data_IF_914300942205
#
_entry.id   IF_914300942205
#
_cell.length_a   1.000
_cell.length_b   1.000
_cell.length_c   1.000
_cell.angle_alpha   90.00
_cell.angle_beta   90.00
_cell.angle_gamma   90.00
#
_symmetry.space_group_name_H-M   'P 1'
#
loop_
_entity.id
_entity.type
_entity.pdbx_description
1 polymer ?
#
# COMPACT_ATOMS: atom_id res chain seq x y z
N UNK A 1 12.83 11.94 -87.09
CA UNK A 1 11.65 12.38 -86.16
C UNK A 1 12.22 12.10 -84.41
N UNK A 2 11.91 13.07 -83.90
CA UNK A 2 11.07 13.07 -82.31
C UNK A 2 11.34 11.91 -81.44
N UNK A 3 11.74 12.23 -80.38
CA UNK A 3 11.99 13.82 -79.18
C UNK A 3 12.40 13.28 -77.84
N UNK A 4 12.85 14.07 -77.10
CA UNK A 4 13.14 14.09 -75.99
C UNK A 4 12.19 13.71 -74.93
N UNK A 5 12.88 13.46 -73.41
CA UNK A 5 12.82 13.98 -72.30
C UNK A 5 12.96 12.91 -70.64
N UNK A 6 13.30 13.58 -69.84
CA UNK A 6 13.84 13.16 -68.52
C UNK A 6 12.87 12.86 -67.89
N UNK A 7 12.93 11.72 -66.95
CA UNK A 7 12.15 11.63 -65.75
C UNK A 7 12.57 11.04 -64.41
N UNK A 8 13.38 11.14 -63.35
CA UNK A 8 13.67 10.29 -62.43
C UNK A 8 12.38 10.46 -61.45
N UNK A 9 12.49 8.74 -60.92
CA UNK A 9 11.31 8.48 -59.86
C UNK A 9 12.35 7.82 -59.08
N UNK A 10 12.56 8.63 -57.48
CA UNK A 10 12.94 7.89 -56.26
C UNK A 10 11.42 6.98 -56.04
N UNK A 11 11.75 5.63 -55.30
CA UNK A 11 11.02 5.43 -54.19
C UNK A 11 11.99 4.44 -53.25
N UNK A 12 12.60 5.53 -52.21
CA UNK A 12 12.19 5.10 -50.85
C UNK A 12 11.57 3.99 -50.28
N UNK A 13 12.31 3.04 -49.68
CA UNK A 13 11.91 1.86 -48.86
C UNK A 13 12.63 2.56 -47.61
N UNK A 14 11.56 3.75 -46.19
CA UNK A 14 12.19 3.51 -45.29
C UNK A 14 12.33 2.30 -44.25
N UNK A 15 13.81 2.60 -43.63
CA UNK A 15 14.09 1.81 -42.18
C UNK A 15 12.78 1.91 -41.31
N UNK A 16 11.96 0.75 -41.30
CA UNK A 16 11.26 0.95 -40.14
C UNK A 16 12.41 0.37 -38.99
N UNK A 17 12.67 1.62 -38.16
CA UNK A 17 13.46 1.75 -36.95
C UNK A 17 12.02 1.25 -36.02
N UNK A 18 12.42 0.00 -35.57
CA UNK A 18 11.69 -0.61 -34.90
C UNK A 18 12.11 -0.08 -33.24
N UNK A 19 12.04 0.65 -33.14
CA UNK A 19 12.23 1.30 -31.56
C UNK A 19 11.72 0.84 -30.66
N UNK A 20 12.35 -0.52 -30.69
CA UNK A 20 11.81 -1.38 -29.10
C UNK A 20 12.15 -0.29 -27.89
N UNK A 21 11.15 0.40 -27.46
CA UNK A 21 10.49 0.66 -26.04
C UNK A 21 10.88 0.16 -25.20
N UNK A 22 12.29 -0.65 -24.61
CA UNK A 22 12.35 -1.40 -23.30
C UNK A 22 11.22 -0.57 -22.46
N UNK A 23 10.01 -0.86 -21.97
CA UNK A 23 9.46 -0.17 -20.42
C UNK A 23 10.70 0.18 -19.96
N UNK A 24 10.78 1.37 -18.96
CA UNK A 24 11.78 1.51 -17.94
C UNK A 24 11.64 0.55 -16.99
N UNK A 25 12.24 -0.80 -16.59
CA UNK A 25 12.62 -1.16 -15.77
C UNK A 25 12.51 -0.55 -14.57
N UNK A 26 11.27 -0.21 -13.62
CA UNK A 26 11.08 0.22 -12.42
C UNK A 26 12.28 -0.09 -11.86
N UNK A 27 13.39 0.29 -11.17
CA UNK A 27 14.37 0.06 -10.24
C UNK A 27 13.51 -0.27 -9.01
N UNK A 28 12.77 -1.19 -8.50
CA UNK A 28 12.32 -1.72 -7.26
C UNK A 28 13.24 -1.85 -6.44
N UNK A 29 13.29 -1.22 -5.37
CA UNK A 29 13.47 -1.22 -4.02
C UNK A 29 13.48 -2.83 -3.68
N UNK A 30 14.47 -3.17 -2.95
CA UNK A 30 14.30 -4.92 -2.14
C UNK A 30 13.17 -4.93 -1.50
N UNK A 31 12.85 -4.06 -0.90
CA UNK A 31 11.51 -4.44 0.44
C UNK A 31 10.16 -3.89 -0.38
N UNK A 32 10.28 -3.37 -1.51
CA UNK A 32 9.11 -2.69 -1.99
C UNK A 32 7.98 -3.60 -2.10
N UNK A 33 6.65 -3.22 -1.21
CA UNK A 33 5.34 -3.83 -1.25
C UNK A 33 5.01 -3.89 -3.18
N UNK A 34 4.71 -4.96 -3.65
CA UNK A 34 4.38 -5.02 -5.08
C UNK A 34 2.94 -5.55 -4.97
N UNK A 35 1.91 -4.49 -6.29
CA UNK A 35 0.50 -4.59 -5.96
C UNK A 35 -0.11 -6.87 -6.47
N UNK A 36 -0.94 -6.94 -5.57
CA UNK A 36 -1.40 -8.04 -6.31
C UNK A 36 -2.11 -8.16 -7.16
N UNK A 37 -2.38 -9.33 -7.71
CA UNK A 37 -3.13 -9.87 -9.24
C UNK A 37 -4.31 -9.29 -9.43
N UNK A 38 -5.39 -8.98 -8.12
CA UNK A 38 -6.66 -8.22 -7.84
C UNK A 38 -6.48 -6.83 -7.95
N UNK A 39 -5.22 -5.84 -8.21
CA UNK A 39 -4.77 -4.49 -7.55
C UNK A 39 -4.81 -4.20 -6.28
N UNK A 40 -4.83 -5.09 -5.26
CA UNK A 40 -5.06 -4.78 -3.63
C UNK A 40 -3.72 -4.51 -3.06
N UNK A 41 -3.14 -3.89 -2.44
CA UNK A 41 -1.32 -4.28 -1.84
C UNK A 41 -1.92 -4.58 0.10
N UNK A 42 -1.48 -5.81 0.30
CA UNK A 42 -1.59 -5.72 1.63
C UNK A 42 0.03 -5.10 2.48
N UNK A 43 0.24 -4.09 3.28
CA UNK A 43 0.99 -4.07 4.15
C UNK A 43 1.37 -4.34 4.62
N UNK A 44 1.84 -5.35 5.79
CA UNK A 44 2.02 -6.02 7.01
C UNK A 44 2.66 -5.03 7.58
N UNK A 45 2.60 -5.32 8.77
CA UNK A 45 3.78 -4.42 9.76
C UNK A 45 5.00 -5.86 9.72
N UNK A 46 4.81 -6.61 9.56
CA UNK A 46 6.00 -7.53 9.70
C UNK A 46 7.28 -7.35 8.85
N UNK A 47 7.08 -6.66 7.54
CA UNK A 47 7.34 -6.09 6.62
C UNK A 47 8.15 -4.61 6.46
N UNK A 48 7.10 -3.75 7.61
CA UNK A 48 7.50 -2.38 7.55
C UNK A 48 8.77 -1.96 8.16
N UNK A 49 9.48 -1.24 7.82
CA UNK A 49 10.57 -0.63 8.52
C UNK A 49 9.59 0.22 9.67
N UNK A 50 9.73 -0.18 11.23
CA UNK A 50 9.14 0.21 12.59
C UNK A 50 9.92 0.95 13.45
N UNK A 51 9.28 2.33 13.59
CA UNK A 51 10.04 2.90 14.32
C UNK A 51 8.86 2.89 15.89
N UNK A 52 9.73 3.16 17.34
CA UNK A 52 8.80 3.06 18.39
C UNK A 52 9.15 3.22 19.88
N UNK A 53 8.67 4.33 19.80
CA UNK A 53 8.50 4.88 21.12
C UNK A 53 7.90 4.62 22.39
N UNK A 54 8.54 3.80 23.95
CA UNK A 54 8.02 3.31 24.53
C UNK A 54 7.90 4.59 25.56
N UNK A 55 7.67 5.42 25.45
CA UNK A 55 7.50 6.95 26.72
C UNK A 55 6.37 8.12 25.68
N UNK A 56 6.23 7.65 24.08
CA UNK A 56 5.38 8.09 23.91
C UNK A 56 5.22 7.12 21.81
N UNK A 57 4.48 6.24 22.48
CA UNK A 57 3.42 5.18 21.90
C UNK A 57 2.72 5.72 20.32
N UNK A 58 1.95 6.89 20.76
CA UNK A 58 1.13 7.54 19.89
C UNK A 58 2.05 7.90 18.60
N UNK A 59 3.58 7.93 19.09
CA UNK A 59 4.37 8.88 17.80
C UNK A 59 5.20 7.12 16.99
N UNK A 60 4.43 5.82 17.54
CA UNK A 60 4.83 4.88 16.83
C UNK A 60 4.47 4.45 15.44
N UNK A 61 5.50 4.20 14.94
CA UNK A 61 5.42 4.31 13.12
C UNK A 61 6.13 3.12 12.06
N UNK A 62 5.09 3.11 11.44
CA UNK A 62 5.37 2.09 10.22
C UNK A 62 5.51 2.50 9.02
N UNK A 63 6.37 2.46 8.00
CA UNK A 63 6.76 2.74 6.99
C UNK A 63 6.43 1.66 5.82
N UNK A 64 6.45 2.01 4.40
CA UNK A 64 6.28 0.64 3.48
C UNK A 64 6.95 2.19 2.31
N UNK A 65 7.47 0.93 1.68
CA UNK A 65 7.84 1.29 -0.06
C UNK A 65 6.59 0.83 -0.95
N UNK A 66 6.00 0.97 -1.48
CA UNK A 66 4.85 0.31 -2.34
C UNK A 66 4.87 0.91 -3.93
N UNK A 67 4.90 0.03 -5.11
CA UNK A 67 5.19 -0.15 -6.43
C UNK A 67 3.55 -0.02 -7.06
N UNK A 68 2.93 1.51 -7.15
CA UNK A 68 1.80 1.41 -8.12
C UNK A 68 2.12 0.98 -9.50
N UNK A 69 1.92 0.42 -10.53
CA UNK A 69 1.27 -0.21 -11.31
C UNK A 69 0.57 0.56 -12.59
N UNK A 70 -0.70 0.86 -11.80
CA UNK A 70 -1.88 1.33 -12.42
C UNK A 70 -2.37 2.72 -11.66
N UNK A 71 -2.22 3.47 -12.34
CA UNK A 71 -3.20 4.95 -11.78
C UNK A 71 -4.21 4.67 -11.06
N UNK A 72 -4.48 5.67 -10.63
CA UNK A 72 -6.45 5.37 -9.42
C UNK A 72 -6.58 5.63 -8.48
N UNK A 73 -7.49 5.67 -7.80
CA UNK A 73 -7.80 5.96 -6.18
C UNK A 73 -8.45 4.46 -5.75
N UNK A 74 -7.36 4.20 -4.33
CA UNK A 74 -7.28 3.27 -3.67
C UNK A 74 -7.79 3.74 -2.32
N UNK A 75 -8.86 2.88 -2.11
CA UNK A 75 -9.50 2.44 -0.69
C UNK A 75 -8.34 2.05 0.61
N UNK A 76 -8.69 2.91 1.80
CA UNK A 76 -7.26 2.52 2.91
C UNK A 76 -8.18 2.16 3.56
N UNK A 77 -7.41 1.22 4.14
CA UNK A 77 -8.43 0.11 5.21
C UNK A 77 -7.15 0.01 6.29
N UNK A 78 -7.36 0.39 7.53
CA UNK A 78 -6.04 -0.29 8.84
C UNK A 78 -6.94 -1.71 9.37
N UNK A 79 -5.79 -2.57 9.01
CA UNK A 79 -6.57 -3.68 9.73
C UNK A 79 -5.94 -4.39 10.67
N UNK A 80 -6.63 -4.61 11.84
CA UNK A 80 -6.15 -4.47 13.44
C UNK A 80 -6.69 -6.26 13.80
N UNK A 81 -5.40 -7.07 14.51
CA UNK A 81 -6.06 -8.00 15.30
C UNK A 81 -6.67 -8.11 16.89
N UNK A 82 -8.37 -7.80 17.22
CA UNK A 82 -8.42 -7.61 18.09
C UNK A 82 -9.25 -8.73 18.94
N UNK A 83 -9.41 -8.80 20.07
CA UNK A 83 -10.39 -9.70 21.15
C UNK A 83 -11.77 -9.29 21.09
N UNK A 84 -11.92 -7.93 21.42
CA UNK A 84 -12.97 -7.16 21.54
C UNK A 84 -13.51 -6.50 19.87
N UNK A 85 -14.83 -7.30 19.29
CA UNK A 85 -15.23 -6.96 17.96
C UNK A 85 -16.28 -5.71 18.28
N UNK A 86 -16.30 -5.19 19.14
CA UNK A 86 -16.70 -4.13 19.38
C UNK A 86 -16.59 -2.84 19.86
N UNK A 87 -15.20 -2.60 20.48
CA UNK A 87 -14.37 -1.35 20.59
C UNK A 87 -13.08 -1.58 20.18
N UNK A 88 -12.44 -0.90 18.99
CA UNK A 88 -10.87 -1.40 18.94
C UNK A 88 -9.97 -0.56 20.13
N UNK A 89 -10.54 0.44 21.12
CA UNK A 89 -9.92 1.04 21.86
C UNK A 89 -8.46 1.96 21.69
N UNK A 90 -8.69 2.44 20.26
CA UNK A 90 -7.71 3.53 19.86
C UNK A 90 -7.55 4.46 20.76
N UNK A 91 -6.63 4.99 21.18
CA UNK A 91 -6.92 6.35 22.32
C UNK A 91 -6.79 7.20 21.40
N UNK A 92 -6.17 7.50 20.45
CA UNK A 92 -5.76 8.54 19.59
C UNK A 92 -6.00 8.22 18.22
N UNK A 93 -6.46 9.19 16.89
CA UNK A 93 -6.66 9.15 15.92
C UNK A 93 -5.37 8.50 15.10
N UNK A 94 -5.55 7.88 14.12
CA UNK A 94 -4.71 7.26 13.14
C UNK A 94 -3.72 8.04 11.97
N UNK A 95 -2.79 8.44 12.20
CA UNK A 95 -1.75 9.20 11.18
C UNK A 95 -1.46 8.23 9.69
N UNK A 96 -2.37 8.78 8.80
CA UNK A 96 -2.05 7.55 7.31
C UNK A 96 -1.19 9.00 6.40
N UNK A 97 0.02 9.01 6.05
CA UNK A 97 0.67 9.77 4.97
C UNK A 97 1.05 9.17 3.69
N UNK A 98 0.92 9.90 2.84
CA UNK A 98 0.98 9.43 1.29
C UNK A 98 1.48 10.69 0.37
N UNK A 99 3.07 11.28 0.45
CA UNK A 99 4.03 11.97 -0.07
C UNK A 99 3.27 13.32 1.07
N UNK A 100 2.83 13.98 0.36
CA UNK A 100 2.13 15.50 0.54
C UNK A 100 0.43 15.39 1.36
N UNK A 101 -0.35 13.78 0.95
CA UNK A 101 -1.03 13.76 1.52
C UNK A 101 -1.58 13.03 2.79
N UNK A 102 -2.11 13.74 3.52
CA UNK A 102 -2.70 12.64 4.80
C UNK A 102 -4.64 12.40 5.42
N UNK A 103 -4.28 11.07 5.50
CA UNK A 103 -5.48 10.97 6.25
C UNK A 103 -5.06 10.63 7.71
N UNK A 104 -6.29 11.44 8.44
CA UNK A 104 -6.58 11.65 9.90
C UNK A 104 -7.61 10.27 10.43
N UNK A 105 -7.94 9.69 11.46
CA UNK A 105 -9.12 8.77 11.52
C UNK A 105 -8.97 8.29 12.54
N UNK A 106 -10.02 8.05 13.25
CA UNK A 106 -10.57 7.46 14.91
C UNK A 106 -11.15 6.09 14.51
N UNK A 107 -11.00 5.20 14.46
CA UNK A 107 -10.70 3.38 13.35
C UNK A 107 -11.57 3.33 14.20
N UNK A 108 -12.47 2.86 13.61
CA UNK A 108 -14.36 2.51 13.84
C UNK A 108 -14.43 0.80 13.29
N UNK A 109 -14.99 -0.07 13.66
CA UNK A 109 -14.73 -1.71 13.10
C UNK A 109 -16.11 -1.67 12.18
N UNK A 110 -16.01 -1.52 10.83
CA UNK A 110 -16.05 -1.48 9.66
C UNK A 110 -16.44 -2.70 9.15
N UNK A 111 -16.13 -3.99 9.35
CA UNK A 111 -15.69 -5.23 9.19
C UNK A 111 -15.32 -5.85 9.80
N UNK A 112 -15.64 -7.28 10.34
CA UNK A 112 -14.85 -8.04 11.11
C UNK A 112 -14.60 -9.75 10.18
N UNK A 113 -13.29 -9.44 9.78
CA UNK A 113 -13.39 -10.74 9.07
C UNK A 113 -13.16 -12.16 9.77
N UNK A 114 -13.78 -13.03 9.73
CA UNK A 114 -13.73 -14.50 10.32
C UNK A 114 -12.53 -15.65 9.17
N UNK A 115 -12.28 -16.07 10.26
CA UNK A 115 -11.34 -17.27 10.00
C UNK A 115 -9.85 -16.94 9.10
N UNK A 116 -9.65 -15.84 9.51
CA UNK A 116 -8.63 -15.16 8.91
C UNK A 116 -7.51 -15.57 9.30
N UNK A 117 -6.15 -15.79 8.25
CA UNK A 117 -5.20 -16.41 8.44
C UNK A 117 -3.86 -15.22 8.68
N UNK A 118 -4.14 -13.95 8.67
CA UNK A 118 -3.30 -13.21 9.15
C UNK A 118 -3.17 -13.26 10.76
N UNK A 119 -4.16 -13.02 11.22
CA UNK A 119 -4.14 -13.15 12.91
C UNK A 119 -4.67 -14.63 13.30
N UNK A 120 -4.10 -14.79 14.93
CA UNK A 120 -4.07 -16.10 15.13
C UNK A 120 -5.04 -16.11 16.38
N UNK A 121 -5.99 -17.32 16.97
CA UNK A 121 -6.72 -17.15 17.95
C UNK A 121 -5.56 -16.82 19.42
N UNK A 122 -6.56 -16.18 20.09
CA UNK A 122 -7.66 -15.74 20.37
C UNK A 122 -8.56 -14.75 19.33
N UNK A 123 -7.62 -13.97 18.87
CA UNK A 123 -7.70 -12.87 17.89
C UNK A 123 -8.51 -12.63 16.78
N UNK A 124 -9.52 -11.80 16.48
CA UNK A 124 -10.32 -11.70 15.29
C UNK A 124 -9.39 -10.68 14.77
N UNK A 125 -9.79 -10.55 13.34
CA UNK A 125 -9.61 -9.28 12.27
C UNK A 125 -10.68 -8.58 11.64
N UNK A 126 -10.39 -7.26 12.15
CA UNK A 126 -11.21 -6.32 12.22
C UNK A 126 -10.78 -4.85 11.03
N UNK A 127 -11.19 -4.66 10.65
CA UNK A 127 -10.99 -3.41 9.88
C UNK A 127 -12.04 -1.99 9.73
N UNK A 128 -11.19 -1.22 9.18
CA UNK A 128 -11.76 0.12 9.74
C UNK A 128 -11.13 0.73 8.21
N UNK A 129 -11.99 1.54 7.74
CA UNK A 129 -12.56 2.55 6.52
C UNK A 129 -11.17 3.76 7.13
N UNK A 130 -10.51 3.83 6.73
CA UNK A 130 -9.38 5.19 6.88
C UNK A 130 -9.73 6.51 6.03
N UNK A 131 -10.24 5.93 4.77
CA UNK A 131 -10.33 7.15 3.51
C UNK A 131 -9.92 6.57 2.12
N UNK A 132 -9.37 7.36 1.49
CA UNK A 132 -8.47 6.99 0.20
C UNK A 132 -7.30 7.95 -0.62
N UNK A 133 -6.23 7.42 -1.05
CA UNK A 133 -5.76 8.18 -1.70
C UNK A 133 -5.91 7.71 -3.60
N UNK A 134 -5.03 8.97 -3.57
CA UNK A 134 -5.39 8.93 -5.10
C UNK A 134 -4.07 8.97 -6.10
N UNK A 135 -3.49 8.02 -6.59
CA UNK A 135 -1.96 7.85 -7.57
C UNK A 135 -2.47 8.28 -9.05
N UNK A 136 -1.54 9.34 -9.13
CA UNK A 136 -1.77 10.14 -10.32
C UNK A 136 -0.99 9.70 -11.63
N UNK A 137 0.18 8.53 -11.26
CA UNK A 137 0.96 8.16 -12.18
C UNK A 137 1.40 6.98 -11.39
N UNK A 138 2.15 5.38 -12.49
CA UNK A 138 2.50 4.44 -11.95
C UNK A 138 3.78 4.93 -11.62
N UNK A 139 4.73 4.07 -10.43
CA UNK A 139 5.73 4.56 -9.55
C UNK A 139 5.72 3.86 -8.10
N UNK A 140 6.66 4.11 -7.46
CA UNK A 140 7.10 4.00 -6.26
C UNK A 140 6.52 5.41 -5.10
N UNK A 141 6.26 4.52 -4.01
CA UNK A 141 5.74 5.61 -3.16
C UNK A 141 5.74 5.23 -1.83
N UNK A 142 6.09 6.16 -0.96
CA UNK A 142 6.00 5.81 0.66
C UNK A 142 5.16 6.13 1.09
N UNK A 143 4.48 5.26 1.81
CA UNK A 143 3.32 5.21 2.86
C UNK A 143 3.76 4.80 4.30
N UNK A 144 2.87 6.07 5.21
CA UNK A 144 3.73 5.54 6.71
C UNK A 144 2.30 5.70 7.34
N UNK A 145 2.11 5.09 8.30
CA UNK A 145 1.38 4.95 9.49
C UNK A 145 1.62 6.01 10.85
N UNK A 146 1.24 6.37 11.81
CA UNK A 146 1.31 6.78 12.55
C UNK A 146 0.02 6.18 13.56
N UNK A 147 0.76 5.65 14.80
CA UNK A 147 0.01 4.95 16.08
C UNK A 147 0.25 3.98 17.38
N UNK A 148 -0.49 4.47 18.18
CA UNK A 148 -0.08 3.50 19.64
C UNK A 148 -0.47 1.64 19.41
N UNK A 149 -0.79 1.69 18.42
CA UNK A 149 -1.79 0.57 18.26
C UNK A 149 -0.38 -0.28 17.33
N UNK A 150 0.52 0.08 16.73
CA UNK A 150 1.97 -0.21 16.33
C UNK A 150 2.80 0.20 17.37
N UNK A 151 2.89 -1.82 17.72
CA UNK A 151 4.01 -2.53 18.33
C UNK A 151 5.21 -2.76 18.35
N UNK A 152 6.15 -2.59 19.10
CA UNK A 152 7.35 -3.26 18.87
C UNK A 152 7.43 -4.91 18.08
N UNK A 153 8.23 -5.37 17.72
CA UNK A 153 8.19 -6.63 16.82
C UNK A 153 7.78 -7.92 17.82
N UNK A 154 8.74 -7.81 19.12
CA UNK A 154 8.30 -8.61 20.17
C UNK A 154 7.50 -8.89 20.90
N UNK A 155 6.34 -7.53 20.64
CA UNK A 155 5.18 -7.67 21.65
C UNK A 155 4.12 -7.60 20.38
N UNK A 156 4.40 -7.48 19.10
CA UNK A 156 3.49 -8.05 17.81
C UNK A 156 3.09 -9.61 18.18
N UNK A 157 4.69 -10.41 18.18
CA UNK A 157 4.50 -12.15 17.77
C UNK A 157 4.41 -12.41 19.86
N UNK A 158 4.77 -11.43 20.10
CA UNK A 158 4.44 -12.23 21.89
C UNK A 158 2.39 -12.73 22.05
N UNK A 159 2.18 -13.95 22.51
CA UNK A 159 1.24 -14.31 22.47
C UNK A 159 0.82 -14.22 23.85
N UNK A 160 1.93 -14.05 24.96
CA UNK A 160 2.40 -13.73 26.46
C UNK A 160 1.70 -12.79 26.92
N UNK A 161 1.52 -11.76 25.82
CA UNK A 161 0.91 -10.35 26.54
C UNK A 161 -0.41 -10.63 26.55
N UNK A 162 -0.91 -11.32 27.64
CA UNK A 162 -2.32 -11.33 27.94
C UNK A 162 -3.15 -10.06 28.27
N UNK A 163 -2.24 -8.95 28.34
CA UNK A 163 -3.08 -7.18 28.23
C UNK A 163 -3.81 -6.66 26.78
N UNK A 164 -2.97 -7.13 25.69
CA UNK A 164 -3.08 -6.20 24.46
C UNK A 164 -4.42 -7.17 23.57
N UNK A 165 -5.50 -5.99 24.01
CA UNK A 165 -6.93 -6.18 23.48
C UNK A 165 -6.74 -6.26 21.79
N UNK A 166 -5.90 -5.40 21.66
CA UNK A 166 -6.42 -4.63 20.03
C UNK A 166 -4.81 -4.38 19.63
N UNK A 167 -4.20 -4.88 18.42
CA UNK A 167 -3.23 -4.41 17.62
C UNK A 167 -3.59 -4.37 16.24
N UNK A 168 -2.58 -3.00 15.22
CA UNK A 168 -3.25 -2.94 14.11
C UNK A 168 -1.69 -4.01 13.94
N UNK A 169 -2.06 -4.49 12.48
CA UNK A 169 -1.36 -5.79 11.73
C UNK A 169 -0.89 -5.38 10.39
N UNK A 170 -1.61 -4.56 9.24
CA UNK A 170 -1.13 -4.28 8.25
C UNK A 170 -2.45 -2.80 8.12
N UNK A 171 -2.28 -2.69 6.61
CA UNK A 171 -2.79 -1.29 6.18
C UNK A 171 -2.68 -2.39 4.85
N UNK A 172 -4.51 -2.06 4.09
CA UNK A 172 -4.88 -2.47 2.74
C UNK A 172 -4.96 -1.55 1.94
N UNK A 173 -4.66 -1.72 0.58
CA UNK A 173 -5.13 -0.61 -0.08
C UNK A 173 -5.89 -1.27 -1.19
N UNK A 174 -7.16 -0.97 -1.24
CA UNK A 174 -7.90 -1.91 -2.23
C UNK A 174 -8.22 -1.15 -3.35
N UNK A 175 -7.88 -1.03 -4.80
CA UNK A 175 -8.56 -0.23 -5.93
C UNK A 175 -10.13 0.36 -5.63
N UNK A 176 -10.58 1.52 -6.02
CA UNK A 176 -11.67 1.75 -6.42
C UNK A 176 -11.99 1.66 -7.69
N UNK A 177 -12.58 0.35 -8.18
CA UNK A 177 -13.32 -0.10 -9.20
C UNK A 177 -13.71 0.95 -10.46
N UNK A 178 -12.54 0.88 -11.11
CA UNK A 178 -13.02 1.59 -13.10
C UNK A 178 -13.89 1.22 -13.52
#
# INVERSE_FOLDING_TARGET
>A
MKGKIFTLFSLFMLFIWSCGSESPKLKVSENAVVQESDGTFALSLDDAACYSDADNPASNTAEWKVVVSEPGTYKVWLSSATRDTTDLSYINSVRISLLDKLIEVDPAIDRVVLDSKEVSFPYFRADSYAGSFYFSEPGEYSLQVISEKILPKEAMNSSKEESIDTKLVSVILTPMTR
#
